data_IF_140734973757
#
_entry.id   IF_140734973757
#
_cell.length_a   1.000
_cell.length_b   1.000
_cell.length_c   1.000
_cell.angle_alpha   90.00
_cell.angle_beta   90.00
_cell.angle_gamma   90.00
#
_symmetry.space_group_name_H-M   'P 1'
#
loop_
_entity.id
_entity.type
_entity.pdbx_description
1 polymer ?
#
# COMPACT_ATOMS: atom_id res chain seq x y z
N UNK A 1 20.02 -3.57 -5.21
CA UNK A 1 18.37 -3.08 -5.60
C UNK A 1 17.58 -3.02 -4.38
N UNK A 2 17.00 -2.27 -4.36
CA UNK A 2 15.73 -1.98 -3.68
C UNK A 2 14.52 -2.58 -3.99
N UNK A 3 13.74 -3.17 -3.14
CA UNK A 3 12.31 -3.61 -3.82
C UNK A 3 11.13 -3.24 -3.30
N UNK A 4 10.36 -2.37 -3.50
CA UNK A 4 8.87 -1.71 -3.61
C UNK A 4 7.98 -2.66 -4.15
N UNK A 5 7.03 -2.76 -3.13
CA UNK A 5 5.16 -3.64 -3.19
C UNK A 5 4.48 -2.22 -3.10
N UNK A 6 3.95 -2.02 -4.48
CA UNK A 6 2.89 -1.12 -4.33
C UNK A 6 1.84 -2.17 -4.99
N UNK A 7 0.58 -1.74 -4.18
CA UNK A 7 -0.67 -1.94 -4.26
C UNK A 7 -1.47 -1.36 -4.94
N UNK A 8 -2.81 -1.77 -5.48
CA UNK A 8 -3.77 -1.23 -5.91
C UNK A 8 -3.56 -0.38 -7.52
N UNK A 9 -2.28 -1.28 -8.58
CA UNK A 9 -1.79 -0.88 -9.61
C UNK A 9 -2.56 -0.60 -10.55
N UNK A 10 -4.10 -1.12 -10.72
CA UNK A 10 -5.42 -0.28 -11.00
C UNK A 10 -5.82 0.98 -10.84
N UNK A 11 -4.99 1.86 -9.70
CA UNK A 11 -5.70 3.10 -9.26
C UNK A 11 -5.26 3.96 -10.35
N UNK A 12 -5.80 5.34 -10.21
CA UNK A 12 -5.55 6.27 -11.43
C UNK A 12 -3.80 7.38 -11.28
N UNK A 13 -2.96 6.77 -9.68
CA UNK A 13 -1.91 7.05 -8.98
C UNK A 13 -1.23 6.38 -9.31
N UNK A 14 -1.01 5.13 -9.66
CA UNK A 14 -0.51 3.93 -9.66
C UNK A 14 0.79 4.39 -10.85
N UNK A 15 0.68 4.35 -12.07
CA UNK A 15 1.15 4.97 -13.42
C UNK A 15 2.56 5.63 -12.87
N UNK A 16 2.44 6.59 -11.80
CA UNK A 16 3.23 8.15 -11.87
C UNK A 16 3.72 7.35 -10.73
N UNK A 17 3.50 6.88 -9.74
CA UNK A 17 4.44 6.26 -8.79
C UNK A 17 5.05 5.05 -8.99
N UNK A 18 4.98 4.27 -9.96
CA UNK A 18 5.47 3.30 -10.65
C UNK A 18 7.00 4.18 -11.35
N UNK A 19 6.38 5.01 -12.03
CA UNK A 19 7.75 5.76 -12.91
C UNK A 19 8.52 6.32 -11.41
N UNK A 20 7.94 6.75 -11.03
CA UNK A 20 9.33 7.67 -10.04
C UNK A 20 9.61 6.30 -9.07
N UNK A 21 9.36 5.29 -8.80
CA UNK A 21 10.25 4.21 -7.77
C UNK A 21 11.48 3.78 -8.60
N UNK A 22 10.69 3.64 -10.14
CA UNK A 22 11.96 2.83 -11.43
C UNK A 22 13.05 4.12 -11.38
N UNK A 23 12.44 5.50 -11.38
CA UNK A 23 13.53 6.68 -11.62
C UNK A 23 14.51 6.74 -10.41
N UNK A 24 13.63 6.35 -8.93
CA UNK A 24 14.61 6.26 -8.07
C UNK A 24 15.78 4.95 -8.00
N UNK A 25 15.36 3.94 -9.19
CA UNK A 25 16.31 2.72 -9.14
C UNK A 25 16.24 1.41 -8.58
N UNK A 26 14.56 1.64 -7.90
CA UNK A 26 13.50 0.27 -7.32
C UNK A 26 13.48 -0.45 -7.90
N UNK A 27 13.34 -1.68 -7.93
CA UNK A 27 12.65 -2.96 -8.37
C UNK A 27 11.15 -2.46 -7.82
N UNK A 28 9.81 -2.60 -8.89
CA UNK A 28 8.18 -2.48 -8.24
C UNK A 28 8.24 -3.66 -8.16
N UNK A 29 8.13 -4.57 -7.24
CA UNK A 29 6.67 -5.27 -7.45
C UNK A 29 5.03 -4.97 -7.65
N UNK A 30 4.26 -4.99 -8.04
CA UNK A 30 2.61 -5.06 -8.08
C UNK A 30 2.15 -5.64 -7.62
N UNK A 31 0.96 -5.16 -7.35
CA UNK A 31 -0.42 -6.30 -7.52
C UNK A 31 -1.76 -5.36 -7.32
N UNK A 32 -2.93 -6.07 -7.99
CA UNK A 32 -4.31 -5.59 -7.90
C UNK A 32 -5.21 -6.76 -7.42
N UNK A 33 -6.30 -6.56 -7.28
CA UNK A 33 -7.65 -7.34 -7.17
C UNK A 33 -7.93 -7.60 -8.66
N UNK A 34 -7.70 -7.23 -9.57
CA UNK A 34 -8.06 -7.53 -11.19
C UNK A 34 -6.99 -8.02 -11.56
N UNK A 35 -7.08 -8.94 -12.98
CA UNK A 35 -6.28 -9.65 -13.35
C UNK A 35 -5.05 -8.61 -14.07
N UNK A 36 -3.48 -8.93 -14.24
CA UNK A 36 -2.83 -7.91 -15.12
C UNK A 36 -3.51 -7.41 -16.51
N UNK A 37 -3.97 -8.21 -16.61
CA UNK A 37 -4.69 -7.87 -18.14
C UNK A 37 -5.78 -6.90 -18.27
N UNK A 38 -6.13 -6.25 -17.09
CA UNK A 38 -7.28 -5.27 -17.02
C UNK A 38 -6.53 -4.13 -16.34
N UNK A 39 -5.59 -3.33 -16.18
CA UNK A 39 -4.79 -2.81 -15.69
C UNK A 39 -3.64 -2.00 -16.83
N UNK A 40 -3.51 -0.82 -17.30
CA UNK A 40 -2.60 -0.85 -18.10
C UNK A 40 -0.97 -0.97 -17.41
N UNK A 41 -0.97 -0.13 -16.66
CA UNK A 41 0.08 0.10 -15.03
C UNK A 41 0.49 -1.31 -14.31
N UNK A 42 0.20 -2.34 -14.59
CA UNK A 42 0.01 -3.62 -14.43
C UNK A 42 1.09 -4.18 -15.06
N UNK A 43 1.35 -3.73 -16.44
CA UNK A 43 2.54 -3.59 -17.83
C UNK A 43 3.86 -3.29 -17.18
N UNK A 44 3.40 -2.39 -16.48
CA UNK A 44 5.01 -1.23 -15.80
C UNK A 44 5.64 -1.87 -14.65
N UNK A 45 5.19 -2.91 -14.04
CA UNK A 45 5.83 -3.45 -12.44
C UNK A 45 6.68 -4.53 -13.10
N UNK A 46 7.88 -4.26 -12.68
CA UNK A 46 8.87 -5.73 -12.77
C UNK A 46 8.22 -7.26 -12.04
N UNK A 47 7.67 -7.07 -11.52
CA UNK A 47 6.34 -8.32 -10.86
C UNK A 47 5.62 -7.87 -10.93
N UNK A 48 4.22 -8.92 -11.19
CA UNK A 48 2.56 -8.58 -10.63
C UNK A 48 2.59 -10.13 -9.86
N UNK A 49 1.60 -9.93 -8.98
CA UNK A 49 0.88 -10.88 -8.85
C UNK A 49 -0.68 -9.87 -8.76
N UNK A 50 -1.42 -11.13 -8.60
CA UNK A 50 -3.28 -10.59 -8.44
C UNK A 50 -3.74 -11.16 -6.55
N UNK A 51 -4.10 -9.79 -6.04
CA UNK A 51 -4.28 -9.80 -4.60
C UNK A 51 -5.29 -10.37 -4.32
N UNK A 52 -5.97 -10.87 -3.09
CA UNK A 52 -7.15 -10.60 -2.72
C UNK A 52 -7.68 -9.60 -2.18
N UNK A 53 -9.15 -9.44 -1.75
CA UNK A 53 -9.75 -8.63 -1.36
C UNK A 53 -9.07 -7.58 0.40
N UNK A 54 -8.60 -6.72 0.14
CA UNK A 54 -8.30 -6.32 1.51
C UNK A 54 -9.76 -6.00 2.60
N UNK A 55 -10.82 -6.20 2.22
CA UNK A 55 -11.88 -6.62 3.12
C UNK A 55 -11.94 -7.98 3.60
N UNK A 56 -11.25 -8.76 3.61
CA UNK A 56 -10.70 -9.82 4.15
C UNK A 56 -8.98 -9.81 4.47
N UNK A 57 -9.52 -9.43 5.35
CA UNK A 57 -7.85 -8.08 5.97
C UNK A 57 -6.94 -9.17 6.69
N UNK A 58 -7.33 -10.58 6.96
CA UNK A 58 -6.66 -11.69 7.67
C UNK A 58 -5.73 -12.01 6.62
N UNK A 59 -6.75 -12.41 5.42
CA UNK A 59 -5.98 -13.10 4.30
C UNK A 59 -5.31 -11.84 3.66
N UNK A 60 -5.77 -10.90 3.47
CA UNK A 60 -5.02 -9.81 2.85
C UNK A 60 -3.46 -9.38 3.66
N UNK A 61 -3.57 -9.41 5.10
CA UNK A 61 -2.26 -9.32 5.41
C UNK A 61 -1.41 -10.72 5.28
N UNK A 62 -1.99 -11.56 5.24
CA UNK A 62 -1.07 -13.05 4.83
C UNK A 62 -0.52 -13.13 3.80
N UNK A 63 -1.32 -12.47 2.81
CA UNK A 63 -0.65 -12.04 1.41
C UNK A 63 0.38 -11.66 0.63
N UNK A 64 -0.06 -9.87 1.48
CA UNK A 64 1.36 -8.91 1.87
C UNK A 64 2.32 -9.67 2.28
N UNK A 65 2.69 -10.13 3.57
CA UNK A 65 3.66 -10.95 4.02
C UNK A 65 4.27 -11.94 3.32
N UNK A 66 3.62 -13.10 2.82
CA UNK A 66 3.81 -14.01 1.48
C UNK A 66 4.83 -13.41 0.44
N UNK A 67 3.93 -12.01 0.04
CA UNK A 67 5.04 -11.51 -1.17
C UNK A 67 5.91 -10.84 -0.19
N UNK A 68 5.98 -10.27 0.50
CA UNK A 68 7.37 -9.37 1.18
C UNK A 68 8.46 -10.77 1.37
N UNK A 69 8.10 -11.45 2.11
CA UNK A 69 9.34 -12.82 2.23
C UNK A 69 10.35 -13.06 0.94
N UNK A 70 9.22 -13.35 -0.21
CA UNK A 70 9.10 -14.05 -1.24
C UNK A 70 10.22 -13.45 -2.02
N UNK A 71 10.03 -12.02 -2.07
CA UNK A 71 10.47 -11.06 -3.19
C UNK A 71 11.13 -10.18 -2.53
N UNK A 72 11.75 -10.01 -1.42
CA UNK A 72 12.83 -9.25 -0.48
C UNK A 72 11.85 -8.10 -0.36
N UNK A 73 11.16 -7.49 -0.30
CA UNK A 73 10.47 -6.27 -0.71
C UNK A 73 10.62 -5.08 0.79
N UNK A 74 11.67 -4.33 0.55
CA UNK A 74 11.87 -3.46 1.36
C UNK A 74 10.92 -2.35 2.25
N UNK A 75 10.12 -2.00 1.09
CA UNK A 75 8.97 -1.09 1.06
C UNK A 75 7.40 -1.84 0.58
N UNK A 76 6.58 -1.17 1.63
CA UNK A 76 4.85 -1.76 1.08
C UNK A 76 4.26 -0.60 1.00
N UNK A 77 3.86 -0.04 -0.16
CA UNK A 77 3.03 0.88 -0.70
C UNK A 77 1.41 0.47 -0.66
N UNK A 78 0.56 1.12 0.36
CA UNK A 78 -0.94 1.39 -0.28
C UNK A 78 -1.13 2.32 -0.99
N UNK A 79 -2.28 2.12 -2.14
CA UNK A 79 -2.67 3.18 -2.62
C UNK A 79 -4.09 3.58 -2.57
N UNK A 80 -4.70 2.68 -1.73
CA UNK A 80 -6.20 2.90 -1.43
C UNK A 80 -6.47 2.51 0.10
N UNK A 81 -7.54 3.69 0.57
CA UNK A 81 -7.94 3.14 2.39
C UNK A 81 -8.17 2.10 2.31
N UNK A 82 -8.99 1.19 1.84
CA UNK A 82 -9.57 0.14 2.08
C UNK A 82 -8.04 -0.74 2.36
N UNK A 83 -6.67 -0.88 1.80
CA UNK A 83 -5.75 -1.30 1.66
C UNK A 83 -4.79 -0.78 3.29
N UNK A 84 -4.74 0.20 3.30
CA UNK A 84 -4.07 0.86 4.24
C UNK A 84 -5.45 0.50 5.93
N UNK A 85 -6.15 0.72 5.56
CA UNK A 85 -7.05 -0.66 6.91
C UNK A 85 -6.98 -1.52 7.28
N UNK A 86 -6.66 -2.03 6.43
CA UNK A 86 -6.33 -3.67 6.41
C UNK A 86 -4.94 -3.82 7.24
N UNK A 87 -4.10 -2.69 6.49
CA UNK A 87 -2.34 -3.30 6.70
C UNK A 87 -2.12 -1.96 7.99
N UNK A 88 -2.47 -1.06 8.37
CA UNK A 88 -1.99 0.30 9.66
C UNK A 88 -1.91 -0.44 10.99
N UNK A 89 -2.70 -1.62 11.25
CA UNK A 89 -2.83 -2.54 12.56
C UNK A 89 -1.24 -3.18 13.12
N UNK A 90 -0.89 -3.45 11.20
CA UNK A 90 0.29 -4.82 11.62
C UNK A 90 1.94 -3.90 10.71
N UNK A 91 1.84 -2.98 11.06
CA UNK A 91 3.17 -2.65 11.13
C UNK A 91 4.07 -3.03 11.47
N UNK A 92 4.52 -3.34 13.20
CA UNK A 92 5.27 -4.42 13.69
C UNK A 92 5.60 -5.59 13.12
N UNK A 93 4.30 -6.35 12.18
CA UNK A 93 4.67 -7.57 11.18
C UNK A 93 5.62 -7.46 9.75
N UNK A 94 5.18 -6.38 9.86
CA UNK A 94 6.33 -5.74 8.43
C UNK A 94 7.64 -5.54 8.93
N UNK A 95 7.82 -4.65 9.37
CA UNK A 95 9.09 -4.56 10.18
C UNK A 95 9.89 -5.47 10.65
N UNK A 96 9.07 -6.67 11.43
CA UNK A 96 9.90 -7.76 12.01
C UNK A 96 10.61 -8.53 10.20
N UNK A 97 9.81 -8.82 9.12
CA UNK A 97 10.49 -9.08 7.89
C UNK A 97 11.34 -7.93 7.19
N UNK A 98 12.28 -7.02 7.78
CA UNK A 98 12.98 -5.64 7.41
C UNK A 98 12.17 -5.03 6.21
N UNK A 99 10.57 -4.95 6.03
CA UNK A 99 10.15 -4.17 5.43
C UNK A 99 8.71 -3.14 6.02
N UNK A 100 9.46 -1.77 5.49
CA UNK A 100 8.88 -0.29 5.82
C UNK A 100 7.43 -0.73 5.28
N UNK A 101 6.80 -0.87 6.30
CA UNK A 101 4.93 -0.44 5.55
C UNK A 101 4.81 0.90 5.79
N UNK A 102 4.42 1.46 4.37
CA UNK A 102 4.65 3.12 4.16
C UNK A 102 2.91 3.35 4.70
N UNK A 103 2.42 3.89 6.06
CA UNK A 103 1.04 3.86 6.61
C UNK A 103 1.45 5.15 7.78
N UNK A 104 0.33 5.90 7.88
CA UNK A 104 0.53 6.58 8.69
C UNK A 104 0.20 5.39 10.35
N UNK A 105 0.77 5.89 11.57
CA UNK A 105 0.11 4.72 12.50
C UNK A 105 -1.44 4.92 13.16
N UNK A 106 -1.92 3.69 13.31
CA UNK A 106 -3.11 3.36 13.37
C UNK A 106 -3.87 4.46 14.01
N UNK A 107 -3.78 5.58 15.14
CA UNK A 107 -4.88 6.06 15.26
C UNK A 107 -4.92 7.20 14.36
N UNK A 108 -3.61 7.77 13.66
CA UNK A 108 -3.83 8.89 12.65
C UNK A 108 -4.43 8.65 11.10
N UNK A 109 -4.18 7.01 10.64
CA UNK A 109 -5.35 6.27 10.11
C UNK A 109 -6.35 6.64 10.03
N UNK A 110 -6.58 6.00 11.56
CA UNK A 110 -8.37 6.22 12.03
C UNK A 110 -9.03 7.80 11.55
N UNK A 111 -8.53 8.58 12.54
CA UNK A 111 -8.61 10.01 12.26
C UNK A 111 -8.53 9.94 11.01
N UNK A 112 -7.76 10.20 9.92
CA UNK A 112 -7.83 10.53 8.45
C UNK A 112 -8.94 9.98 7.84
N UNK A 113 -9.42 9.16 8.21
CA UNK A 113 -10.88 8.11 7.47
C UNK A 113 -11.81 9.06 7.82
N UNK A 114 -11.78 9.37 9.35
CA UNK A 114 -13.06 9.56 9.48
C UNK A 114 -12.94 11.56 9.53
N UNK A 115 -14.19 11.95 8.37
CA UNK A 115 -14.48 12.99 8.12
C UNK A 115 -14.50 14.08 9.21
N UNK A 116 -15.44 13.49 10.15
CA UNK A 116 -16.16 14.17 10.99
C UNK A 116 -15.32 15.02 12.05
N UNK A 117 -14.29 13.96 12.60
CA UNK A 117 -13.14 13.48 13.22
C UNK A 117 -12.11 14.67 12.94
N UNK A 118 -11.95 14.38 11.89
CA UNK A 118 -10.71 15.59 11.25
C UNK A 118 -11.20 17.14 11.12
N UNK A 119 -12.65 17.40 10.62
CA UNK A 119 -12.96 18.79 10.41
C UNK A 119 -13.07 18.87 12.01
N UNK A 120 -13.15 18.60 12.99
CA UNK A 120 -13.27 18.80 14.62
C UNK A 120 -11.64 19.28 15.36
N UNK A 121 -10.87 18.24 14.58
CA UNK A 121 -9.59 18.67 15.03
C UNK A 121 -9.05 19.54 13.70
N UNK A 122 -9.29 19.64 13.18
CA UNK A 122 -8.55 21.12 12.18
C UNK A 122 -9.70 22.48 13.17
N UNK A 123 -10.82 22.53 13.19
CA UNK A 123 -10.89 23.22 13.83
C UNK A 123 -10.75 23.58 15.04
N UNK A 124 -9.99 22.88 16.00
CA UNK A 124 -10.12 22.92 17.51
C UNK A 124 -8.55 23.57 16.95
N UNK A 125 -7.45 22.96 16.07
CA UNK A 125 -6.28 23.54 15.90
C UNK A 125 -6.64 25.00 15.47
N UNK A 126 -7.64 25.79 14.94
CA UNK A 126 -7.42 26.86 14.15
C UNK A 126 -6.64 26.78 12.34
N UNK A 127 -7.21 25.90 11.99
CA UNK A 127 -6.44 25.08 10.89
C UNK A 127 -7.63 25.37 9.61
N UNK A 128 -8.45 26.00 9.91
CA UNK A 128 -9.85 26.45 9.02
C UNK A 128 -10.78 27.54 9.37
#
# INVERSE_FOLDING_TARGET
MKTALLTAVGSASAGMVIEQLHALGLRVLGCDIYPRAWNVASGEVDVFFQAVYATDADAYVRQMEEAVRREHADFLIPLTDVEVDALCAHKARFSALGCVLCVPDEPCARLCRDKQAMAALLAREGAC
#
